data_IF_181281360073
#
_entry.id   IF_181281360073
#
_cell.length_a   1.000
_cell.length_b   1.000
_cell.length_c   1.000
_cell.angle_alpha   90.00
_cell.angle_beta   90.00
_cell.angle_gamma   90.00
#
_symmetry.space_group_name_H-M   'P 1'
#
loop_
_entity.id
_entity.type
_entity.pdbx_description
1 polymer ?
#
# COMPACT_ATOMS: atom_id res chain seq x y z
N UNK A 1 -16.40 2.88 -7.99
CA UNK A 1 -16.37 4.08 -7.22
C UNK A 1 -15.54 4.93 -8.31
N UNK A 2 -16.25 6.29 -9.21
CA UNK A 2 -16.03 7.10 -9.77
C UNK A 2 -14.29 7.20 -8.96
N UNK A 3 -13.27 7.58 -9.95
CA UNK A 3 -11.85 8.22 -9.67
C UNK A 3 -11.24 7.50 -8.97
N UNK A 4 -11.17 6.22 -9.08
CA UNK A 4 -10.32 4.78 -8.73
C UNK A 4 -9.84 4.16 -9.81
N UNK A 5 -10.24 4.36 -10.99
CA UNK A 5 -9.81 3.91 -12.04
C UNK A 5 -8.62 3.78 -12.75
N UNK A 6 -7.64 4.60 -12.37
CA UNK A 6 -6.09 4.63 -12.81
C UNK A 6 -5.81 4.17 -11.47
N UNK A 7 -5.97 4.08 -10.48
CA UNK A 7 -5.06 3.62 -9.34
C UNK A 7 -5.22 2.09 -9.27
N UNK A 8 -7.12 1.53 -9.23
CA UNK A 8 -6.79 -0.17 -9.58
C UNK A 8 -6.31 -0.04 -10.56
N UNK A 9 -6.17 0.30 -11.86
CA UNK A 9 -5.16 -0.16 -13.30
C UNK A 9 -3.58 -0.69 -12.44
N UNK A 10 -3.21 0.57 -11.84
CA UNK A 10 -2.14 0.79 -11.41
C UNK A 10 -1.65 -0.15 -10.43
N UNK A 11 -2.55 -0.88 -8.95
CA UNK A 11 -2.52 -1.70 -8.24
C UNK A 11 -2.57 -3.28 -9.15
N UNK A 12 -3.29 -3.36 -10.31
CA UNK A 12 -3.59 -4.60 -10.82
C UNK A 12 -2.27 -5.30 -11.55
N UNK A 13 -1.45 -4.10 -12.22
CA UNK A 13 -0.27 -3.91 -12.87
C UNK A 13 0.61 -4.33 -11.99
N UNK A 14 0.79 -3.66 -10.51
CA UNK A 14 1.50 -4.31 -9.45
C UNK A 14 1.35 -5.55 -8.89
N UNK A 15 0.40 -6.42 -8.42
CA UNK A 15 -0.22 -7.12 -8.61
C UNK A 15 0.46 -8.12 -8.97
N UNK A 16 0.19 -8.17 -10.46
CA UNK A 16 0.67 -8.90 -11.22
C UNK A 16 2.49 -9.13 -11.34
N UNK A 17 3.42 -8.06 -11.19
CA UNK A 17 4.33 -7.91 -10.89
C UNK A 17 4.63 -8.57 -9.76
N UNK A 18 3.96 -8.22 -8.63
CA UNK A 18 4.55 -8.91 -7.39
C UNK A 18 4.14 -10.24 -7.17
N UNK A 19 3.25 -10.57 -7.65
CA UNK A 19 2.58 -12.34 -7.65
C UNK A 19 3.54 -12.89 -8.97
N UNK A 20 3.99 -12.51 -9.93
CA UNK A 20 5.03 -13.45 -10.84
C UNK A 20 6.44 -13.29 -10.12
N UNK A 21 7.39 -12.25 -9.42
CA UNK A 21 8.07 -12.64 -8.77
C UNK A 21 8.12 -13.07 -7.71
N UNK A 22 7.01 -13.51 -7.05
CA UNK A 22 6.57 -14.19 -5.67
C UNK A 22 6.62 -16.07 -6.46
N UNK A 23 5.89 -16.14 -7.72
CA UNK A 23 5.96 -17.60 -8.08
C UNK A 23 7.32 -17.94 -8.52
N UNK A 24 8.37 -16.87 -9.36
CA UNK A 24 9.76 -17.51 -9.49
C UNK A 24 10.59 -17.71 -8.38
N UNK A 25 10.45 -17.02 -7.32
CA UNK A 25 11.37 -16.61 -6.21
C UNK A 25 11.36 -17.50 -4.81
N UNK A 26 10.01 -18.46 -5.01
CA UNK A 26 9.22 -18.93 -3.85
C UNK A 26 10.13 -19.68 -3.15
N UNK A 27 11.00 -20.49 -3.61
CA UNK A 27 11.95 -20.94 -1.92
C UNK A 27 12.54 -19.79 -1.80
N UNK A 28 12.96 -18.42 -1.65
CA UNK A 28 13.63 -17.63 -1.56
C UNK A 28 12.99 -16.38 -1.12
N UNK A 29 11.94 -16.46 -1.21
CA UNK A 29 10.77 -15.27 -0.24
C UNK A 29 9.79 -15.66 0.95
N UNK A 30 10.56 -15.39 1.88
CA UNK A 30 9.79 -15.88 3.19
C UNK A 30 8.82 -14.86 3.90
N UNK A 31 8.05 -14.40 2.78
CA UNK A 31 7.17 -13.29 3.05
C UNK A 31 5.46 -14.21 2.39
N UNK A 32 5.20 -13.93 3.62
CA UNK A 32 3.66 -14.94 3.49
C UNK A 32 2.60 -14.11 4.37
N UNK A 33 1.17 -14.83 4.23
CA UNK A 33 0.04 -14.00 5.92
C UNK A 33 1.11 -14.98 6.92
N UNK A 34 0.76 -13.68 7.86
CA UNK A 34 1.65 -13.87 9.47
C UNK A 34 3.26 -13.40 9.35
N UNK A 35 3.54 -13.05 7.58
CA UNK A 35 4.74 -12.01 8.40
C UNK A 35 4.73 -10.41 8.02
N UNK A 36 4.76 -10.20 9.46
CA UNK A 36 4.35 -8.67 10.24
C UNK A 36 5.50 -7.94 10.22
N UNK A 37 6.60 -8.47 10.00
CA UNK A 37 7.80 -7.27 10.35
C UNK A 37 7.70 -6.00 9.86
N UNK A 38 7.46 -5.54 8.91
CA UNK A 38 7.31 -4.69 7.80
C UNK A 38 6.06 -3.95 8.10
N UNK A 39 5.07 -4.16 9.20
CA UNK A 39 3.97 -3.67 9.05
C UNK A 39 3.97 -2.58 10.22
N UNK A 40 4.11 -1.44 10.01
CA UNK A 40 3.99 -0.05 10.48
C UNK A 40 3.20 0.81 10.04
N UNK A 41 2.91 1.78 10.83
CA UNK A 41 1.77 2.93 10.27
C UNK A 41 2.05 3.85 9.29
N UNK A 42 1.68 4.10 8.53
CA UNK A 42 2.78 5.27 7.37
C UNK A 42 1.63 5.76 6.55
N UNK A 43 2.15 7.04 6.00
CA UNK A 43 1.37 7.56 4.88
C UNK A 43 1.26 7.27 3.63
N UNK A 44 -0.14 7.61 3.17
CA UNK A 44 -0.22 7.06 1.40
C UNK A 44 -0.91 8.06 0.91
N UNK A 45 -0.96 8.30 -0.51
CA UNK A 45 -1.42 9.34 -1.36
C UNK A 45 -3.08 9.36 -0.76
N UNK A 46 -3.92 10.20 -1.35
CA UNK A 46 -5.21 10.75 -1.14
C UNK A 46 -6.07 9.48 -1.64
N UNK A 47 -5.81 8.90 -3.15
CA UNK A 47 -6.34 7.99 -3.76
C UNK A 47 -6.34 6.56 -3.18
N UNK A 48 -5.11 6.23 -2.72
CA UNK A 48 -4.83 5.00 -1.59
C UNK A 48 -5.45 4.69 -0.43
N UNK A 49 -6.14 6.19 0.17
CA UNK A 49 -6.45 6.18 1.13
C UNK A 49 -8.04 5.99 1.13
N UNK A 50 -8.58 7.08 0.11
CA UNK A 50 -9.91 6.52 -0.53
C UNK A 50 -10.21 5.12 -1.38
N UNK A 51 -9.13 4.26 -1.73
CA UNK A 51 -9.39 2.59 -1.94
C UNK A 51 -9.49 1.79 -0.59
N UNK A 52 -8.87 2.24 0.41
CA UNK A 52 -8.82 1.70 2.12
C UNK A 52 -10.14 2.12 2.47
N UNK A 53 -10.84 3.44 2.24
CA UNK A 53 -11.67 3.68 2.53
C UNK A 53 -12.67 3.09 2.16
N UNK A 54 -12.80 2.98 1.00
CA UNK A 54 -13.80 1.99 0.19
C UNK A 54 -13.98 0.95 0.60
N UNK A 55 -12.72 0.30 0.70
CA UNK A 55 -12.61 -1.36 0.90
C UNK A 55 -13.35 -1.44 2.82
N UNK A 56 -12.62 -0.59 3.43
CA UNK A 56 -13.55 -0.74 4.64
C UNK A 56 -15.42 -0.81 5.16
N UNK A 57 -15.68 -0.29 3.69
CA UNK A 57 -17.23 -0.25 3.42
C UNK A 57 -17.68 -1.89 3.06
N UNK A 58 -16.91 -2.65 2.86
CA UNK A 58 -17.26 -3.84 2.75
C UNK A 58 -16.41 -5.03 3.47
N UNK A 59 -16.13 -4.19 4.50
CA UNK A 59 -15.79 -5.14 5.80
C UNK A 59 -17.06 -5.70 6.72
N UNK A 60 -17.00 -6.72 7.68
CA UNK A 60 -18.06 -6.72 8.42
C UNK A 60 -17.49 -6.15 9.91
N UNK A 61 -19.26 -5.46 10.07
CA UNK A 61 -19.43 -4.34 11.06
C UNK A 61 -18.15 -4.53 12.46
N UNK A 62 -18.16 -5.81 13.10
CA UNK A 62 -17.55 -6.30 14.09
C UNK A 62 -16.01 -6.05 13.72
N UNK A 63 -15.62 -6.46 12.65
CA UNK A 63 -14.22 -6.19 12.35
C UNK A 63 -14.02 -4.52 12.10
N UNK A 64 -15.01 -3.98 11.21
CA UNK A 64 -14.73 -2.34 11.04
C UNK A 64 -14.57 -1.75 12.25
N UNK A 65 -15.29 -2.02 13.43
CA UNK A 65 -15.55 -1.50 14.52
C UNK A 65 -14.12 -1.88 15.64
N UNK A 66 -13.19 -2.71 15.20
CA UNK A 66 -12.11 -3.13 15.68
C UNK A 66 -11.25 -2.13 14.90
N UNK A 67 -11.01 -1.89 13.44
CA UNK A 67 -10.33 -1.12 12.75
C UNK A 67 -10.21 0.11 12.93
N UNK A 68 -11.49 0.63 13.35
CA UNK A 68 -11.74 2.21 13.87
C UNK A 68 -11.10 2.46 15.28
N UNK A 69 -11.09 1.69 16.06
CA UNK A 69 -10.56 1.58 17.49
C UNK A 69 -8.99 2.12 17.55
N UNK A 70 -8.99 0.77 16.46
CA UNK A 70 -6.75 0.48 16.69
C UNK A 70 -6.62 1.95 15.98
N UNK A 71 -6.83 2.13 14.85
CA UNK A 71 -7.08 3.57 13.91
C UNK A 71 -7.28 4.63 15.04
N UNK A 72 -7.69 4.72 15.59
CA UNK A 72 -8.01 6.04 16.60
C UNK A 72 -6.84 5.91 17.73
N UNK A 73 -6.43 4.96 18.20
CA UNK A 73 -5.16 5.06 19.12
C UNK A 73 -3.81 4.92 18.43
N UNK A 74 -3.81 5.07 16.59
CA UNK A 74 -2.58 4.56 15.88
C UNK A 74 -1.29 6.08 16.51
N UNK A 75 -0.51 5.57 16.59
CA UNK A 75 0.68 6.61 16.54
C UNK A 75 1.52 6.07 15.21
N UNK A 76 2.60 7.14 14.90
CA UNK A 76 3.16 6.68 13.58
C UNK A 76 4.27 5.67 13.69
N UNK A 77 4.88 5.67 15.05
CA UNK A 77 5.85 4.82 15.73
C UNK A 77 4.97 3.19 15.85
N UNK A 78 3.69 3.28 15.90
CA UNK A 78 3.06 2.04 16.44
C UNK A 78 2.77 1.20 15.25
N UNK A 79 2.52 -0.41 14.78
CA UNK A 79 2.01 -1.11 14.27
C UNK A 79 0.99 -0.25 13.50
N UNK A 80 0.91 -0.46 11.87
CA UNK A 80 -0.05 -0.55 11.16
C UNK A 80 -2.05 -1.17 12.10
N UNK A 81 -2.43 -0.46 12.24
CA UNK A 81 -3.40 -0.38 12.27
C UNK A 81 -4.74 -1.28 11.72
N UNK A 82 -4.11 -1.94 10.57
CA UNK A 82 -4.93 -3.10 10.10
C UNK A 82 -4.33 -4.87 10.37
N UNK A 83 -3.06 -4.38 11.89
CA UNK A 83 -2.47 -5.74 11.52
C UNK A 83 -3.14 -6.52 12.94
N UNK A 84 -3.52 -7.44 12.75
CA UNK A 84 -4.54 -8.40 14.05
C UNK A 84 -3.72 -9.58 13.47
N UNK A 85 -3.19 -10.53 15.03
CA UNK A 85 -2.27 -12.25 14.70
C UNK A 85 -1.79 -12.33 13.69
N UNK A 86 -0.54 -10.96 13.13
CA UNK A 86 0.39 -11.35 11.95
C UNK A 86 -0.62 -10.84 10.67
N UNK A 87 -2.03 -10.62 10.65
CA UNK A 87 -2.80 -11.04 9.35
C UNK A 87 -3.33 -9.30 9.36
N UNK A 88 -3.30 -9.04 7.70
CA UNK A 88 -4.03 -7.77 7.46
C UNK A 88 -5.54 -7.71 7.39
N UNK A 89 -6.13 -7.11 8.13
CA UNK A 89 -7.69 -7.06 8.17
C UNK A 89 -8.27 -6.45 6.41
N UNK A 90 -7.26 -5.88 6.04
CA UNK A 90 -7.33 -5.24 4.25
C UNK A 90 -6.82 -5.18 3.45
N UNK A 91 -6.24 -6.75 3.76
CA UNK A 91 -5.11 -7.78 2.56
C UNK A 91 -4.83 -7.19 1.32
N UNK A 92 -6.61 -7.48 1.00
CA UNK A 92 -6.44 -7.18 -0.46
C UNK A 92 -6.41 -4.85 -0.93
N UNK A 93 -7.04 -4.38 0.19
CA UNK A 93 -6.80 -3.00 -0.59
C UNK A 93 -5.51 -2.63 0.01
N UNK A 94 -4.23 -3.39 0.37
CA UNK A 94 -2.98 -3.03 1.40
C UNK A 94 -2.73 -1.41 -0.30
N UNK A 95 -1.83 -0.40 0.27
CA UNK A 95 -1.14 0.54 -0.82
C UNK A 95 -0.18 -0.16 -1.49
N UNK A 96 0.08 0.25 -2.30
CA UNK A 96 1.88 -0.11 -3.32
C UNK A 96 2.60 -0.30 -2.75
N UNK A 97 3.00 0.49 -1.57
CA UNK A 97 4.26 0.52 -0.68
C UNK A 97 3.93 -0.89 -0.21
N UNK A 98 3.10 -1.11 0.62
CA UNK A 98 2.95 -2.65 1.15
C UNK A 98 2.87 -3.78 0.19
N UNK A 99 2.36 -3.71 -0.85
CA UNK A 99 2.21 -4.90 -1.84
C UNK A 99 3.69 -4.81 -2.61
N UNK A 100 4.74 -4.30 -2.80
CA UNK A 100 5.86 -4.11 -3.30
C UNK A 100 6.98 -4.10 -1.90
N UNK A 101 6.54 -3.71 -1.01
CA UNK A 101 7.89 -3.96 0.20
C UNK A 101 8.43 -5.38 0.67
N UNK A 102 9.23 -5.87 0.70
CA UNK A 102 10.05 -7.01 0.92
C UNK A 102 10.44 -7.35 -0.47
N UNK A 103 9.85 -6.97 -1.72
CA UNK A 103 10.67 -7.66 -3.17
C UNK A 103 11.87 -6.46 -3.57
N UNK A 104 12.48 -7.29 -4.55
CA UNK A 104 13.63 -6.38 -5.02
C UNK A 104 13.37 -5.16 -5.62
N UNK A 105 13.87 -4.24 -4.86
CA UNK A 105 13.18 -2.55 -5.54
C UNK A 105 14.49 -1.77 -5.66
N UNK A 106 14.77 -1.30 -7.18
CA UNK A 106 15.52 -0.10 -7.47
C UNK A 106 15.43 1.21 -6.86
N UNK A 107 16.68 1.42 -5.93
CA UNK A 107 16.14 2.52 -5.02
C UNK A 107 17.65 3.88 -5.85
N UNK A 108 17.57 5.07 -5.78
CA UNK A 108 18.43 5.66 -6.38
C UNK A 108 19.03 6.60 -4.93
N UNK A 109 20.43 6.68 -4.59
CA UNK A 109 20.67 7.24 -3.29
C UNK A 109 21.96 7.96 -3.32
N UNK A 110 21.92 9.46 -3.84
CA UNK A 110 22.86 9.97 -3.69
C UNK A 110 23.86 10.11 -5.50
N UNK A 111 22.67 9.51 -5.97
CA UNK A 111 23.26 9.44 -7.22
C UNK A 111 23.70 7.56 -7.70
N UNK A 112 23.84 6.98 -6.52
CA UNK A 112 24.07 5.75 -6.98
C UNK A 112 22.92 4.91 -6.61
N UNK A 113 23.04 3.77 -7.66
CA UNK A 113 21.57 3.54 -8.01
C UNK A 113 22.03 1.26 -7.18
N UNK A 114 21.10 1.34 -6.37
CA UNK A 114 21.11 -0.14 -5.83
C UNK A 114 19.78 -0.85 -5.44
N UNK A 115 19.69 -2.28 -5.19
CA UNK A 115 19.11 -3.34 -4.94
C UNK A 115 18.57 -3.42 -3.76
N UNK A 116 17.34 -2.86 -3.19
CA UNK A 116 17.30 -2.89 -1.61
C UNK A 116 15.92 -4.35 -1.87
N UNK A 117 15.98 -5.03 -0.59
CA UNK A 117 14.73 -6.33 -0.51
C UNK A 117 15.28 -6.42 1.26
N UNK A 118 14.00 -7.55 1.56
CA UNK A 118 13.35 -8.09 2.65
C UNK A 118 14.91 -8.69 3.35
N UNK A 119 16.15 -8.45 4.21
CA UNK A 119 16.61 -9.39 4.84
C UNK A 119 16.70 -10.89 4.87
N UNK A 120 15.51 -11.05 5.05
CA UNK A 120 15.12 -12.11 5.02
C UNK A 120 14.72 -13.15 3.61
N UNK A 121 14.29 -12.26 2.74
CA UNK A 121 14.51 -12.85 1.36
C UNK A 121 15.30 -12.88 0.50
N UNK A 122 15.74 -13.66 -0.84
CA UNK A 122 16.94 -13.74 -1.48
C UNK A 122 18.44 -13.97 -0.98
N UNK A 123 18.26 -14.89 0.12
CA UNK A 123 19.95 -15.20 1.16
C UNK A 123 19.96 -15.82 0.55
N UNK A 124 19.90 -16.86 -1.00
CA UNK A 124 20.69 -18.12 -1.07
C UNK A 124 20.46 -17.11 -3.02
N UNK A 125 20.80 -16.53 -3.71
CA UNK A 125 20.69 -15.80 -4.77
C UNK A 125 21.85 -14.66 -4.87
N UNK A 126 22.94 -15.10 -6.02
CA UNK A 126 24.22 -14.51 -5.88
C UNK A 126 24.05 -13.28 -7.07
N UNK A 127 22.50 -13.21 -7.67
CA UNK A 127 22.11 -12.18 -7.93
C UNK A 127 20.44 -12.36 -8.79
N UNK A 128 19.84 -11.16 -8.50
CA UNK A 128 18.46 -10.54 -8.52
C UNK A 128 18.22 -10.46 -10.35
N UNK A 129 17.85 -11.31 -10.87
CA UNK A 129 17.35 -10.51 -12.42
C UNK A 129 16.89 -9.44 -12.72
N UNK A 130 17.10 -8.68 -13.76
CA UNK A 130 16.89 -7.12 -13.75
C UNK A 130 15.32 -7.22 -14.07
N UNK A 131 14.45 -7.73 -14.71
CA UNK A 131 12.78 -7.94 -14.90
C UNK A 131 12.33 -8.72 -13.66
N UNK A 132 12.84 -8.40 -12.60
CA UNK A 132 12.42 -9.19 -11.03
C UNK A 132 12.66 -7.45 -10.28
N UNK A 133 13.44 -6.83 -10.78
CA UNK A 133 13.62 -5.66 -9.81
C UNK A 133 12.11 -4.81 -10.53
N UNK A 134 11.86 -3.92 -9.63
CA UNK A 134 10.50 -2.47 -9.14
C UNK A 134 11.64 -1.68 -9.44
N UNK A 135 11.12 -0.57 -10.14
CA UNK A 135 11.87 0.88 -10.07
C UNK A 135 11.17 1.65 -9.34
N UNK A 136 11.72 1.71 -8.23
CA UNK A 136 10.64 2.13 -6.92
C UNK A 136 10.47 4.10 -7.77
N UNK A 137 11.75 4.85 -8.27
CA UNK A 137 11.54 6.41 -8.80
C UNK A 137 10.28 6.47 -9.60
N UNK A 138 10.25 5.26 -10.64
CA UNK A 138 9.13 5.35 -11.64
C UNK A 138 7.80 4.90 -10.75
N UNK A 139 7.86 3.68 -10.14
CA UNK A 139 6.24 3.84 -9.34
C UNK A 139 5.98 4.72 -8.83
N UNK A 140 6.56 5.18 -7.83
CA UNK A 140 6.26 6.62 -7.09
C UNK A 140 5.78 7.85 -8.25
N UNK A 141 6.44 7.80 -8.93
CA UNK A 141 6.46 8.83 -10.06
C UNK A 141 4.92 8.49 -10.75
N UNK A 142 4.42 7.28 -11.15
CA UNK A 142 3.31 6.98 -11.77
C UNK A 142 2.15 6.95 -10.31
N UNK A 143 2.44 6.76 -9.53
CA UNK A 143 1.23 6.97 -8.76
C UNK A 143 1.15 8.45 -8.14
N UNK A 144 2.28 9.30 -7.89
CA UNK A 144 2.03 10.36 -7.46
C UNK A 144 1.45 11.42 -8.74
N UNK A 145 1.32 11.34 -10.25
CA UNK A 145 0.41 11.28 -10.84
C UNK A 145 -0.90 11.08 -11.17
N UNK A 146 -1.42 9.76 -10.57
CA UNK A 146 -2.39 9.28 -10.48
C UNK A 146 -3.07 10.35 -9.56
N UNK A 147 -2.25 10.16 -8.57
CA UNK A 147 -3.16 11.28 -7.08
C UNK A 147 -3.54 12.68 -7.07
N UNK A 148 -2.82 12.86 -8.42
CA UNK A 148 -2.62 14.47 -8.94
C UNK A 148 -4.20 14.75 -9.70
N UNK A 149 -4.20 13.66 -10.77
CA UNK A 149 -5.88 13.55 -11.47
C UNK A 149 -6.98 13.29 -10.34
N UNK A 150 -6.72 12.67 -9.43
CA UNK A 150 -7.51 11.94 -8.31
C UNK A 150 -7.85 13.29 -7.54
N UNK A 151 -6.71 14.07 -7.29
CA UNK A 151 -7.16 15.35 -6.42
C UNK A 151 -7.86 16.36 -7.36
N UNK A 152 -7.52 16.23 -8.89
CA UNK A 152 -8.13 17.39 -9.41
C UNK A 152 -9.99 17.13 -9.87
N UNK A 153 -10.34 15.83 -9.20
CA UNK A 153 -12.03 15.82 -9.22
C UNK A 153 -12.68 15.46 -7.57
N UNK A 154 -11.30 14.96 -6.78
CA UNK A 154 -11.87 15.24 -5.21
C UNK A 154 -10.73 15.87 -4.70
N UNK A 155 -10.76 17.19 -4.38
CA UNK A 155 -9.95 18.24 -4.02
C UNK A 155 -9.80 17.67 -2.45
N UNK A 156 -8.83 17.58 -1.74
CA UNK A 156 -8.44 17.31 -0.21
C UNK A 156 -7.07 17.47 0.01
N UNK A 157 -6.52 16.55 1.31
CA UNK A 157 -5.15 16.82 1.53
C UNK A 157 -4.36 15.86 0.42
N UNK A 158 -3.07 16.00 0.10
CA UNK A 158 -2.36 15.42 -0.80
C UNK A 158 -1.99 13.77 0.12
N UNK A 159 -1.58 13.88 1.05
CA UNK A 159 -1.06 12.38 1.77
C UNK A 159 -2.16 12.37 3.03
N UNK A 160 -2.72 11.23 3.59
CA UNK A 160 -2.97 11.06 4.63
C UNK A 160 -2.38 9.08 5.42
N UNK A 161 -2.45 9.56 6.90
CA UNK A 161 -1.67 8.42 7.41
C UNK A 161 -3.09 7.56 7.32
N UNK A 162 -2.58 6.43 7.37
CA UNK A 162 -3.36 4.96 6.90
C UNK A 162 -4.94 4.96 8.21
N UNK A 163 -4.43 6.00 9.42
CA UNK A 163 -5.81 5.73 10.40
C UNK A 163 -6.43 6.73 9.94
N UNK A 164 -6.30 8.24 9.69
CA UNK A 164 -6.90 9.00 8.73
C UNK A 164 -7.81 8.45 8.01
N UNK A 165 -7.36 7.69 6.48
CA UNK A 165 -8.36 7.19 5.79
C UNK A 165 -8.97 5.82 6.39
N UNK A 166 -9.37 5.46 7.38
CA UNK A 166 -10.11 4.08 7.94
C UNK A 166 -10.72 4.96 8.95
N UNK A 167 -10.94 6.45 9.65
CA UNK A 167 -11.70 6.67 10.36
C UNK A 167 -12.61 7.54 9.50
N UNK A 168 -12.12 7.86 8.17
CA UNK A 168 -12.88 8.83 7.07
C UNK A 168 -12.99 10.12 7.72
N UNK A 169 -11.54 10.60 6.89
CA UNK A 169 -11.52 12.49 7.18
C UNK A 169 -12.28 13.12 6.83
N UNK A 170 -13.66 13.20 7.61
CA UNK A 170 -14.93 14.34 8.04
C UNK A 170 -15.53 14.99 6.19
N UNK A 171 -14.83 14.31 4.87
CA UNK A 171 -15.73 14.92 4.15
C UNK A 171 -17.20 14.14 4.14
N UNK A 172 -18.12 15.46 4.39
CA UNK A 172 -19.07 14.77 3.99
C UNK A 172 -19.72 14.23 2.84
N UNK A 173 -19.68 12.94 2.41
CA UNK A 173 -20.88 12.70 1.45
C UNK A 173 -22.11 13.55 1.63
N UNK A 174 -21.77 14.65 0.86
CA UNK A 174 -23.40 15.66 0.50
C UNK A 174 -22.56 15.79 -0.80
N UNK A 175 -23.70 15.78 -2.05
CA UNK A 175 -23.55 16.00 -3.29
C UNK A 175 -23.67 17.55 -3.52
N UNK A 176 -22.36 18.33 -4.21
CA UNK A 176 -23.26 19.57 -4.53
C UNK A 176 -23.88 19.64 -5.44
N UNK A 177 -25.09 19.34 -4.80
CA UNK A 177 -26.95 20.33 -5.81
C UNK A 177 -26.75 21.48 -5.32
N UNK A 178 -26.60 22.53 -6.32
CA UNK A 178 -27.11 23.90 -6.67
C UNK A 178 -26.43 24.19 -8.15
#
# INVERSE_FOLDING_TARGET
>A
MAGLENYSALKSRVDELCSSTARRFDSQISCRPGCDSCCRHLSVFAVEAAALHEAMRAVAEADAALIRQAAALATLQAPCPLLRNGLCLLYQARPIICRTHGLPLLISRDGESGVDFCPQNFRELSSIPGNAVIDLDRLNATLAAINVLYLQSFPGPERLTVAEALLGSGHSDEPLTS
#
